data_IF_898899919220
#
_entry.id   IF_898899919220
#
_cell.length_a   1.000
_cell.length_b   1.000
_cell.length_c   1.000
_cell.angle_alpha   90.00
_cell.angle_beta   90.00
_cell.angle_gamma   90.00
#
_symmetry.space_group_name_H-M   'P 1'
#
loop_
_entity.id
_entity.type
_entity.pdbx_description
1 polymer ?
#
# COMPACT_ATOMS: atom_id res chain seq x y z
N UNK A 1 -17.53 25.67 -17.93
CA UNK A 1 -16.68 26.32 -17.08
C UNK A 1 -16.04 24.39 -17.39
N UNK A 2 -14.49 25.34 -16.80
CA UNK A 2 -13.73 23.99 -17.11
C UNK A 2 -12.82 23.51 -15.55
N UNK A 3 -12.71 22.48 -15.69
CA UNK A 3 -11.93 21.72 -14.65
C UNK A 3 -10.96 20.81 -15.06
N UNK A 4 -9.85 20.23 -14.32
CA UNK A 4 -8.99 18.91 -14.57
C UNK A 4 -8.41 18.23 -13.00
N UNK A 5 -8.35 17.65 -13.11
CA UNK A 5 -8.02 16.29 -12.05
C UNK A 5 -6.27 15.88 -12.47
N UNK A 6 -5.80 16.05 -11.80
CA UNK A 6 -4.33 15.73 -12.24
C UNK A 6 -4.12 14.52 -11.31
N UNK A 7 -3.52 13.56 -11.74
CA UNK A 7 -3.09 12.06 -11.08
C UNK A 7 -1.82 12.23 -10.85
N UNK A 8 -1.29 12.23 -9.39
CA UNK A 8 0.10 12.38 -9.45
C UNK A 8 0.48 10.73 -9.38
N UNK A 9 2.22 10.17 -9.91
CA UNK A 9 2.28 9.02 -9.46
C UNK A 9 3.51 9.24 -9.54
N UNK A 10 4.10 8.51 -8.34
CA UNK A 10 5.38 8.59 -8.21
C UNK A 10 6.84 8.37 -8.90
N UNK A 11 6.29 7.43 -9.86
CA UNK A 11 7.48 6.80 -10.96
C UNK A 11 6.72 7.11 -12.53
N UNK A 12 5.97 8.01 -12.34
CA UNK A 12 5.42 7.86 -14.14
C UNK A 12 4.56 9.46 -14.06
N UNK A 13 4.89 9.66 -15.59
CA UNK A 13 4.51 10.92 -15.67
C UNK A 13 2.94 11.32 -15.83
N UNK A 14 2.79 12.51 -15.02
CA UNK A 14 1.59 12.73 -14.41
C UNK A 14 0.84 13.27 -15.66
N UNK A 15 -0.55 12.06 -15.21
CA UNK A 15 -1.73 12.43 -16.24
C UNK A 15 -3.12 13.21 -15.60
N UNK A 16 -3.66 13.71 -16.82
CA UNK A 16 -4.53 14.86 -16.44
C UNK A 16 -5.80 14.48 -17.45
N UNK A 17 -7.32 14.37 -15.99
CA UNK A 17 -8.79 14.19 -16.75
C UNK A 17 -9.05 15.69 -16.89
N UNK A 18 -9.59 15.79 -17.93
CA UNK A 18 -10.55 17.59 -17.93
C UNK A 18 -11.78 17.57 -17.93
N UNK A 19 -12.85 18.30 -17.14
CA UNK A 19 -13.65 18.42 -17.56
C UNK A 19 -14.48 19.49 -17.94
N UNK A 20 -15.71 19.35 -18.40
CA UNK A 20 -16.47 20.63 -19.21
C UNK A 20 -18.07 21.02 -18.41
N UNK A 21 -17.79 21.50 -17.61
CA UNK A 21 -19.22 21.61 -16.82
C UNK A 21 -20.16 22.60 -17.44
N UNK A 22 -21.50 22.42 -17.50
CA UNK A 22 -22.62 23.77 -18.16
C UNK A 22 -22.48 24.74 -17.49
N UNK A 23 -21.95 24.66 -16.18
CA UNK A 23 -22.19 26.10 -15.24
C UNK A 23 -20.97 26.12 -14.23
N UNK A 24 -20.58 27.08 -13.62
CA UNK A 24 -19.71 27.26 -12.15
C UNK A 24 -20.70 26.84 -11.41
N UNK A 25 -21.83 26.50 -10.76
CA UNK A 25 -22.29 26.01 -9.79
C UNK A 25 -21.84 24.30 -10.14
N UNK A 26 -22.22 23.34 -11.05
CA UNK A 26 -21.84 22.05 -11.02
C UNK A 26 -19.94 21.93 -11.36
N UNK A 27 -19.53 23.37 -11.35
CA UNK A 27 -17.64 22.84 -11.65
C UNK A 27 -17.71 22.84 -9.95
N UNK A 28 -18.20 23.44 -9.40
CA UNK A 28 -17.61 24.24 -8.08
C UNK A 28 -17.98 23.19 -7.02
N UNK A 29 -19.38 22.43 -7.59
CA UNK A 29 -19.81 20.95 -6.33
C UNK A 29 -19.03 20.16 -6.84
N UNK A 30 -18.29 19.68 -7.99
CA UNK A 30 -17.82 18.64 -8.29
C UNK A 30 -15.98 19.06 -7.46
N UNK A 31 -15.67 19.86 -7.50
CA UNK A 31 -14.53 20.69 -7.42
C UNK A 31 -14.27 19.76 -5.63
N UNK A 32 -15.58 20.22 -5.10
CA UNK A 32 -15.37 20.51 -3.92
C UNK A 32 -15.83 19.01 -3.20
N UNK A 33 -16.60 17.93 -4.16
CA UNK A 33 -17.00 16.39 -3.96
C UNK A 33 -15.80 16.16 -4.02
N UNK A 34 -14.68 15.93 -5.53
CA UNK A 34 -13.54 15.24 -5.46
C UNK A 34 -12.66 15.61 -4.54
N UNK A 35 -12.93 16.91 -4.39
CA UNK A 35 -11.30 17.24 -2.77
C UNK A 35 -11.73 16.21 -1.58
N UNK A 36 -12.97 16.67 -1.38
CA UNK A 36 -13.40 16.62 -0.25
C UNK A 36 -13.20 14.05 -0.18
N UNK A 37 -13.14 13.65 -1.64
CA UNK A 37 -13.23 12.30 -1.64
C UNK A 37 -11.43 12.00 -1.19
N UNK A 38 -10.66 13.03 -2.09
CA UNK A 38 -8.97 12.94 -1.82
C UNK A 38 -8.30 13.26 -0.76
N UNK A 39 -9.07 14.20 -0.28
CA UNK A 39 -9.11 14.28 1.50
C UNK A 39 -9.08 12.97 2.75
N UNK A 40 -10.58 12.46 2.32
CA UNK A 40 -11.01 11.97 3.18
C UNK A 40 -10.11 10.10 2.87
N UNK A 41 -9.52 9.82 1.85
CA UNK A 41 -8.57 9.18 1.42
C UNK A 41 -7.40 9.33 2.09
N UNK A 42 -6.99 10.62 2.02
CA UNK A 42 -5.46 10.69 2.66
C UNK A 42 -5.29 10.76 3.98
N UNK A 43 -6.37 11.21 4.67
CA UNK A 43 -6.79 10.76 6.00
C UNK A 43 -6.36 9.08 6.67
N UNK A 44 -6.74 8.17 5.85
CA UNK A 44 -6.72 7.17 5.64
C UNK A 44 -5.52 6.47 5.76
N UNK A 45 -4.84 7.59 4.53
CA UNK A 45 -3.22 7.43 4.63
C UNK A 45 -2.48 8.14 5.70
N UNK A 46 -2.79 8.86 6.59
CA UNK A 46 -2.18 9.49 7.70
C UNK A 46 -2.35 8.49 9.01
N UNK A 47 -3.31 7.70 8.83
CA UNK A 47 -3.08 6.75 10.05
C UNK A 47 -2.48 5.37 9.27
N UNK A 48 -1.82 5.22 8.68
CA UNK A 48 -0.93 4.03 8.65
C UNK A 48 -0.57 3.15 9.86
N UNK A 49 -1.76 2.40 10.01
CA UNK A 49 -1.54 1.30 11.15
C UNK A 49 -0.78 0.03 10.29
N UNK A 50 0.58 0.44 10.80
CA UNK A 50 1.70 -0.56 11.03
C UNK A 50 2.01 -1.78 11.11
N UNK A 51 0.87 -1.52 12.50
CA UNK A 51 0.54 -2.94 13.26
C UNK A 51 -0.56 -3.92 12.96
N UNK A 52 -1.56 -3.67 12.44
CA UNK A 52 -2.61 -4.02 12.04
C UNK A 52 -2.16 -4.26 10.51
N UNK A 53 -1.36 -3.49 9.36
CA UNK A 53 -1.06 -3.87 8.18
C UNK A 53 0.40 -4.86 7.87
N UNK A 54 1.21 -4.92 9.08
CA UNK A 54 1.73 -5.99 9.41
C UNK A 54 1.03 -7.76 9.82
N UNK A 55 0.50 -7.74 10.62
CA UNK A 55 -1.06 -8.86 11.27
C UNK A 55 -1.45 -9.03 9.75
N UNK A 56 -2.49 -8.28 9.10
CA UNK A 56 -2.85 -8.93 7.94
C UNK A 56 -1.84 -9.37 6.95
N UNK A 57 -0.67 -8.72 7.15
CA UNK A 57 0.36 -9.91 5.88
C UNK A 57 0.97 -11.05 6.40
N UNK A 58 0.87 -10.97 7.65
CA UNK A 58 1.74 -12.32 8.16
C UNK A 58 0.33 -13.27 8.42
N UNK A 59 -0.82 -12.93 8.60
CA UNK A 59 -2.10 -14.18 8.32
C UNK A 59 -2.43 -14.88 7.06
N UNK A 60 -1.92 -13.68 5.96
CA UNK A 60 -2.13 -14.10 4.18
C UNK A 60 -0.78 -15.03 4.21
N UNK A 61 0.00 -14.57 4.71
CA UNK A 61 1.56 -15.68 4.17
C UNK A 61 1.63 -17.02 5.04
N UNK A 62 0.44 -16.97 6.34
CA UNK A 62 0.68 -18.45 6.80
C UNK A 62 -0.76 -19.36 6.48
N UNK A 63 -0.27 -20.03 5.48
CA UNK A 63 -0.76 -20.91 4.14
C UNK A 63 -1.82 -22.30 5.51
N UNK A 64 -0.65 -22.62 6.20
CA UNK A 64 -1.14 -23.77 7.12
C UNK A 64 -1.98 -23.12 8.87
N UNK A 65 -1.70 -22.35 8.75
CA UNK A 65 -2.15 -21.80 9.99
C UNK A 65 -1.85 -22.16 11.57
N UNK A 66 -0.89 -22.39 10.97
CA UNK A 66 0.14 -22.91 12.48
C UNK A 66 0.60 -22.00 13.30
N UNK A 67 0.53 -20.32 13.11
CA UNK A 67 0.51 -19.03 13.75
C UNK A 67 2.51 -18.78 14.01
N UNK A 68 2.77 -19.81 12.87
CA UNK A 68 3.92 -19.38 12.43
C UNK A 68 4.54 -19.39 10.64
N UNK A 69 5.34 -18.69 10.43
CA UNK A 69 5.75 -18.42 8.85
C UNK A 69 7.36 -19.81 8.73
N UNK A 70 7.19 -20.59 8.08
CA UNK A 70 8.03 -21.14 6.98
C UNK A 70 8.79 -20.41 6.75
N UNK A 71 10.08 -20.45 5.88
CA UNK A 71 10.80 -19.69 5.08
C UNK A 71 9.98 -19.61 3.88
N UNK A 72 9.81 -20.73 3.09
CA UNK A 72 9.12 -20.30 1.68
C UNK A 72 7.72 -19.46 1.83
N UNK A 73 7.09 -19.53 3.19
CA UNK A 73 5.98 -18.51 2.92
C UNK A 73 6.76 -16.97 3.05
N UNK A 74 7.95 -16.70 4.16
CA UNK A 74 8.53 -15.45 4.36
C UNK A 74 8.49 -14.77 2.98
N UNK A 75 9.47 -16.31 1.97
CA UNK A 75 9.98 -15.61 0.71
C UNK A 75 9.14 -14.94 -0.22
N UNK A 76 7.61 -15.99 -0.07
CA UNK A 76 6.74 -15.69 -1.08
C UNK A 76 6.14 -14.43 -0.49
N UNK A 77 6.15 -14.13 0.89
CA UNK A 77 5.41 -12.66 1.19
C UNK A 77 6.20 -11.69 0.96
N UNK A 78 7.86 -11.57 1.19
CA UNK A 78 8.70 -10.66 0.64
C UNK A 78 9.04 -10.33 -0.72
N UNK A 79 8.30 -11.04 -1.73
CA UNK A 79 8.28 -10.81 -3.15
C UNK A 79 6.89 -10.59 -3.27
N UNK A 80 6.06 -10.82 -2.79
CA UNK A 80 4.64 -9.97 -2.66
C UNK A 80 4.78 -8.62 -2.39
N UNK A 81 5.16 -7.94 -0.89
CA UNK A 81 5.91 -7.05 -0.72
C UNK A 81 6.52 -6.00 -1.78
N UNK A 82 6.98 -6.39 -2.73
CA UNK A 82 7.78 -6.20 -3.81
C UNK A 82 8.98 -5.61 -2.94
N UNK A 83 9.59 -6.21 -1.94
CA UNK A 83 11.00 -5.67 -1.78
C UNK A 83 12.33 -6.77 -2.43
N UNK A 84 12.97 -5.97 -2.35
CA UNK A 84 14.31 -6.04 -3.85
C UNK A 84 15.64 -7.19 -2.77
N UNK A 85 15.21 -8.20 -2.55
CA UNK A 85 16.14 -8.94 -1.25
C UNK A 85 16.49 -10.30 -1.83
N UNK A 86 17.91 -10.86 -1.82
CA UNK A 86 18.23 -12.14 -2.95
C UNK A 86 17.79 -12.74 -1.90
N UNK A 87 17.97 -13.95 -1.95
CA UNK A 87 17.06 -15.42 -1.25
C UNK A 87 18.54 -15.85 -0.59
N UNK A 88 19.58 -15.49 -0.39
CA UNK A 88 20.55 -15.96 -0.15
C UNK A 88 20.31 -14.84 1.59
N UNK A 89 20.53 -13.59 1.19
CA UNK A 89 20.38 -12.37 2.15
C UNK A 89 18.49 -12.83 3.28
N UNK A 90 17.99 -13.03 2.65
CA UNK A 90 16.37 -13.11 3.43
C UNK A 90 16.51 -15.06 4.28
N UNK A 91 17.58 -15.98 3.36
CA UNK A 91 17.66 -17.11 4.39
C UNK A 91 18.92 -16.76 5.68
N UNK A 92 19.75 -16.20 5.41
CA UNK A 92 20.74 -15.95 6.69
C UNK A 92 19.78 -14.77 7.49
N UNK A 93 19.13 -13.69 7.35
CA UNK A 93 18.31 -13.29 8.46
C UNK A 93 17.09 -14.34 9.09
N UNK A 94 16.33 -15.35 8.16
CA UNK A 94 15.42 -16.21 8.74
C UNK A 94 16.38 -17.10 9.65
N UNK A 95 17.52 -17.36 9.36
CA UNK A 95 18.30 -18.52 10.74
C UNK A 95 18.54 -17.80 11.62
N UNK A 96 19.22 -16.53 11.48
CA UNK A 96 19.96 -15.67 13.12
C UNK A 96 18.60 -15.40 13.67
N UNK A 97 17.30 -14.99 12.97
CA UNK A 97 16.17 -14.59 14.53
C UNK A 97 15.64 -15.84 14.56
N UNK A 98 15.72 -17.23 13.68
CA UNK A 98 15.29 -18.42 14.66
C UNK A 98 15.97 -18.58 15.65
N UNK A 99 17.25 -18.85 15.26
CA UNK A 99 18.16 -18.95 16.71
C UNK A 99 18.16 -17.88 18.03
N UNK A 100 18.10 -16.58 17.34
CA UNK A 100 17.08 -15.87 18.80
C UNK A 100 16.02 -16.33 19.65
N UNK A 101 15.51 -16.69 18.52
CA UNK A 101 13.57 -16.76 19.27
C UNK A 101 14.25 -18.00 20.14
N UNK A 102 15.07 -19.18 19.81
CA UNK A 102 15.43 -20.02 20.54
C UNK A 102 16.64 -20.17 21.66
N UNK A 103 17.13 -19.34 22.46
CA UNK A 103 17.74 -18.86 23.33
C UNK A 103 16.84 -18.20 24.48
#
# INVERSE_FOLDING_TARGET
>A
MCLSVILTHRRMLHKSVDFAAENSSVRDKFVKGLQYLVDKRNQRHVYFDEERWLLDNFRKADINKNGRLSFDEVLKLLKTLNLQISNEYARALYTVIFEMAHK
#
